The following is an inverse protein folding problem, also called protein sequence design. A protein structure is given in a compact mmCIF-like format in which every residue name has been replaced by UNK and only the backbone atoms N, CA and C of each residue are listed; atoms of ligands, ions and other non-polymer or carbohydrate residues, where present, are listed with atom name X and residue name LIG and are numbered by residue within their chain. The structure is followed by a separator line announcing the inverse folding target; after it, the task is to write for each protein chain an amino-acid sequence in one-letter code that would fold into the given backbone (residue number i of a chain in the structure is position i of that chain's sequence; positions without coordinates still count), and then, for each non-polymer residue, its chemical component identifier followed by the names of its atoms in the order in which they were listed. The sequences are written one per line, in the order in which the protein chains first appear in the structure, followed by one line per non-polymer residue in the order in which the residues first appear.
data_IF_215908380377
#
_entry.id   IF_215908380377
#
_cell.length_a   1.000
_cell.length_b   1.000
_cell.length_c   1.000
_cell.angle_alpha   90.00
_cell.angle_beta   90.00
_cell.angle_gamma   90.00
#
_symmetry.space_group_name_H-M   'P 1'
#
loop_
_entity.id
_entity.type
_entity.pdbx_description
1 polymer ?
#
# COMPACT_ATOMS: atom_id res chain seq x y z
N UNK A 1 -1.02 6.25 6.58
CA UNK A 1 -0.36 6.18 6.19
C UNK A 1 0.09 7.82 6.30
N UNK A 2 1.27 7.98 7.04
CA UNK A 2 1.99 8.68 7.73
C UNK A 2 2.50 9.63 6.92
N UNK A 3 2.77 10.72 5.70
CA UNK A 3 3.59 11.55 4.98
C UNK A 3 4.61 11.96 5.17
N UNK A 4 5.73 11.15 5.23
CA UNK A 4 6.88 11.68 5.73
C UNK A 4 7.81 12.74 5.10
N UNK A 5 7.49 13.84 5.42
CA UNK A 5 7.94 15.25 5.41
C UNK A 5 9.37 14.96 5.14
N UNK A 6 10.15 14.47 4.15
CA UNK A 6 11.25 14.48 3.43
C UNK A 6 12.25 15.56 3.24
N UNK A 7 12.98 16.21 4.52
CA UNK A 7 13.53 17.52 4.20
C UNK A 7 14.44 17.45 2.88
N UNK A 8 13.89 19.26 2.29
CA UNK A 8 14.94 19.08 1.37
C UNK A 8 16.60 18.84 1.35
N UNK A 9 16.73 18.15 -0.03
CA UNK A 9 17.60 17.85 -0.28
C UNK A 9 18.47 19.24 -0.73
N UNK A 10 19.84 19.57 -0.59
CA UNK A 10 20.90 21.10 -0.57
C UNK A 10 20.90 20.88 -2.19
N UNK A 11 20.72 22.12 -2.40
CA UNK A 11 20.65 22.53 -3.89
C UNK A 11 21.51 22.27 -4.67
N UNK A 12 22.56 21.12 -5.31
CA UNK A 12 23.40 20.66 -5.59
C UNK A 12 22.86 20.18 -6.62
N UNK A 13 22.32 20.83 -7.95
CA UNK A 13 21.82 20.23 -8.95
C UNK A 13 20.47 19.84 -9.21
N UNK A 14 19.52 20.94 -8.80
CA UNK A 14 18.39 20.68 -9.50
C UNK A 14 18.58 20.90 -10.95
N UNK A 15 18.45 19.76 -11.80
CA UNK A 15 18.74 20.06 -13.04
C UNK A 15 16.61 19.50 -13.20
N UNK A 16 16.45 20.73 -14.02
CA UNK A 16 14.78 20.44 -14.50
C UNK A 16 14.49 18.85 -14.34
N UNK A 17 13.46 17.90 -14.26
CA UNK A 17 13.03 17.34 -14.79
C UNK A 17 12.91 16.99 -16.39
N UNK A 18 13.56 15.88 -16.92
CA UNK A 18 13.73 15.96 -18.25
C UNK A 18 12.22 15.64 -18.97
N UNK A 19 11.89 16.67 -19.63
CA UNK A 19 10.52 16.52 -20.66
C UNK A 19 9.83 15.38 -20.61
N UNK A 20 10.01 14.44 -21.34
CA UNK A 20 9.37 12.81 -21.23
C UNK A 20 8.96 12.87 -19.95
N UNK A 21 9.37 12.95 -18.55
CA UNK A 21 9.19 12.49 -17.29
C UNK A 21 8.09 13.36 -16.55
N UNK A 22 8.55 14.69 -17.18
CA UNK A 22 7.02 15.70 -16.42
C UNK A 22 5.82 15.55 -17.81
N UNK A 23 5.88 14.75 -18.78
CA UNK A 23 4.89 14.39 -19.31
C UNK A 23 3.92 12.77 -18.92
N UNK A 24 4.99 11.93 -18.80
CA UNK A 24 4.02 11.00 -17.94
C UNK A 24 3.49 11.16 -16.90
N UNK A 25 4.39 11.96 -15.82
CA UNK A 25 3.73 12.72 -14.58
C UNK A 25 2.14 13.37 -14.79
N UNK A 26 1.79 13.95 -15.78
CA UNK A 26 1.08 14.84 -16.32
C UNK A 26 0.24 14.05 -16.69
N UNK A 27 0.05 12.95 -17.57
CA UNK A 27 -0.38 11.62 -17.57
C UNK A 27 -1.22 11.12 -16.42
N UNK A 28 -0.33 10.50 -15.65
CA UNK A 28 -0.49 10.34 -14.26
C UNK A 28 -1.13 10.55 -13.50
N UNK A 29 -1.12 12.42 -13.62
CA UNK A 29 -1.71 12.89 -12.66
C UNK A 29 -3.57 12.86 -13.30
N UNK A 30 -3.50 13.50 -14.56
CA UNK A 30 -4.95 13.16 -15.79
C UNK A 30 -5.75 12.06 -15.20
N UNK A 31 -5.00 10.77 -15.00
CA UNK A 31 -5.76 9.41 -14.97
C UNK A 31 -6.12 9.40 -13.44
N UNK A 32 -5.21 9.67 -12.86
CA UNK A 32 -6.27 9.92 -11.03
C UNK A 32 -7.20 10.65 -10.88
N UNK A 33 -6.80 12.31 -11.20
CA UNK A 33 -7.95 12.78 -11.22
C UNK A 33 -9.49 12.64 -11.64
N UNK A 34 -9.46 11.89 -13.22
CA UNK A 34 -10.55 10.92 -13.70
C UNK A 34 -11.31 10.00 -13.17
N UNK A 35 -10.38 9.01 -12.08
CA UNK A 35 -10.82 8.17 -11.63
C UNK A 35 -11.87 8.61 -10.30
N UNK A 36 -11.06 10.03 -9.68
CA UNK A 36 -11.11 10.47 -8.40
C UNK A 36 -12.55 11.40 -8.28
N UNK A 37 -12.99 11.81 -10.14
CA UNK A 37 -14.26 12.30 -10.35
C UNK A 37 -15.63 11.62 -10.31
N UNK A 38 -14.59 10.33 -11.17
CA UNK A 38 -15.68 9.04 -11.70
C UNK A 38 -15.91 8.28 -10.44
N UNK A 39 -15.01 8.15 -9.52
CA UNK A 39 -15.97 7.40 -8.25
C UNK A 39 -16.70 8.55 -7.19
N UNK A 40 -16.02 9.81 -7.15
CA UNK A 40 -17.17 10.52 -6.47
C UNK A 40 -18.42 10.76 -7.31
N UNK A 41 -18.89 10.96 -8.33
CA UNK A 41 -20.06 10.73 -9.31
C UNK A 41 -20.85 9.59 -8.91
N UNK A 42 -20.47 8.24 -9.11
CA UNK A 42 -21.05 7.06 -8.81
C UNK A 42 -21.35 7.09 -7.73
N UNK A 43 -20.56 7.17 -6.46
CA UNK A 43 -20.88 7.15 -5.38
C UNK A 43 -22.19 8.26 -4.64
N UNK A 44 -21.75 9.43 -5.07
CA UNK A 44 -23.05 10.68 -4.87
C UNK A 44 -23.99 10.04 -5.46
N UNK A 45 -24.10 9.55 -6.71
CA UNK A 45 -25.13 8.76 -7.43
C UNK A 45 -25.86 7.53 -6.84
N UNK A 46 -25.40 7.09 -6.59
CA UNK A 46 -25.86 5.63 -5.57
C UNK A 46 -25.98 5.97 -4.30
N UNK A 47 -25.61 6.62 -3.35
CA UNK A 47 -26.38 7.56 -2.16
C UNK A 47 -27.40 8.19 -2.17
N UNK A 48 -27.64 8.82 -3.57
CA UNK A 48 -28.88 9.68 -3.58
C UNK A 48 -29.98 9.13 -4.20
N UNK A 49 -29.70 7.77 -5.14
CA UNK A 49 -31.04 6.87 -5.25
C UNK A 49 -31.29 5.89 -3.88
N UNK A 50 -30.43 5.25 -3.27
CA UNK A 50 -30.74 4.68 -2.16
C UNK A 50 -31.38 5.34 -1.11
N UNK A 51 -30.95 6.79 -0.58
CA UNK A 51 -31.62 7.29 0.01
C UNK A 51 -33.21 7.98 -0.41
N UNK A 52 -33.54 8.77 -1.80
CA UNK A 52 -34.73 8.59 -2.30
C UNK A 52 -35.87 7.70 -2.00
N UNK A 53 -34.92 6.39 -2.44
CA UNK A 53 -36.11 4.95 -2.47
C UNK A 53 -35.88 4.22 -0.98
N UNK A 54 -35.25 4.52 0.35
CA UNK A 54 -35.73 4.27 1.80
C UNK A 54 -36.68 5.79 1.97
N UNK A 55 -36.21 7.28 1.86
CA UNK A 55 -37.87 8.38 1.72
C UNK A 55 -39.04 7.47 1.57
N UNK A 56 -38.75 7.01 0.21
CA UNK A 56 -40.31 6.82 -0.40
C UNK A 56 -40.63 5.82 0.42
N UNK A 57 -40.25 4.72 0.68
CA UNK A 57 -40.57 3.71 1.44
C UNK A 57 -41.28 4.36 3.11
N UNK A 58 -40.14 5.04 3.51
CA UNK A 58 -40.33 6.03 4.99
C UNK A 58 -41.72 6.57 4.83
N UNK A 59 -41.82 7.16 3.44
CA UNK A 59 -43.37 8.12 3.55
C UNK A 59 -44.75 7.13 3.28
N UNK A 60 -44.18 5.83 2.70
CA UNK A 60 -45.56 4.70 2.17
C UNK A 60 -45.78 3.85 3.51
N UNK A 61 -44.84 4.04 4.47
CA UNK A 61 -45.30 3.04 5.83
C UNK A 61 -45.70 4.08 6.59
N UNK A 62 -45.40 5.35 6.81
CA UNK A 62 -46.06 6.17 7.97
C UNK A 62 -47.85 6.30 7.36
N UNK A 63 -47.64 6.59 6.34
CA UNK A 63 -49.60 6.62 5.52
C UNK A 63 -49.55 5.34 5.63
N UNK A 64 -48.86 4.02 5.95
CA UNK A 64 -50.24 2.70 6.14
C UNK A 64 -50.53 2.53 7.85
N UNK A 65 -49.88 3.69 8.29
CA UNK A 65 -50.27 3.58 9.93
C UNK A 65 -49.12 2.73 10.68
N UNK A 66 -47.82 2.61 10.15
CA UNK A 66 -46.52 1.59 10.97
C UNK A 66 -45.84 2.66 11.37
N UNK A 67 -45.85 3.52 12.62
CA UNK A 67 -44.92 4.31 12.55
C UNK A 67 -43.87 3.88 13.16
N UNK A 68 -43.51 2.94 13.89
CA UNK A 68 -42.53 1.94 14.64
C UNK A 68 -41.89 1.19 13.57
N UNK A 69 -42.31 0.77 12.62
CA UNK A 69 -41.53 -0.80 12.07
C UNK A 69 -40.79 0.02 10.46
N UNK A 70 -41.61 1.08 10.25
CA UNK A 70 -41.14 1.87 8.88
C UNK A 70 -39.28 2.09 9.48
N UNK A 71 -39.73 2.66 10.03
CA UNK A 71 -37.70 2.97 10.00
C UNK A 71 -36.63 1.92 10.60
N UNK A 72 -37.55 1.21 10.84
CA UNK A 72 -36.17 -0.25 11.18
C UNK A 72 -36.46 -0.77 9.83
N UNK A 73 -37.54 -0.73 9.43
CA UNK A 73 -36.98 -1.70 7.77
C UNK A 73 -36.47 -0.73 7.27
N UNK A 74 -36.37 0.41 7.06
CA UNK A 74 -35.71 1.54 5.67
C UNK A 74 -34.20 1.12 6.55
N UNK A 75 -33.83 1.54 7.51
CA UNK A 75 -32.21 0.79 7.72
C UNK A 75 -32.14 -0.41 7.76
N UNK A 76 -32.77 -1.43 7.88
CA UNK A 76 -32.48 -2.95 7.24
C UNK A 76 -32.21 -2.86 5.78
N UNK A 77 -33.22 -2.63 5.42
CA UNK A 77 -32.78 -1.74 3.57
C UNK A 77 -32.46 -1.32 3.31
N UNK A 78 -31.40 -0.12 3.65
CA UNK A 78 -30.23 0.93 3.64
C UNK A 78 -28.85 0.08 3.83
N UNK A 79 -28.99 -0.85 4.49
CA UNK A 79 -28.03 -1.43 5.15
C UNK A 79 -27.71 -2.82 4.37
N UNK A 80 -28.57 -3.50 3.74
CA UNK A 80 -28.76 -4.49 2.21
C UNK A 80 -28.12 -3.96 1.45
N UNK A 81 -29.14 -3.02 0.88
CA UNK A 81 -28.26 -1.96 -0.51
C UNK A 81 -26.71 -1.41 -0.34
N UNK A 82 -26.29 -1.45 0.71
CA UNK A 82 -24.47 -1.22 0.92
C UNK A 82 -24.05 -1.96 0.72
N UNK A 83 -24.30 -3.51 0.54
CA UNK A 83 -23.83 -4.47 0.01
C UNK A 83 -23.24 -4.69 -1.61
N UNK A 84 -24.81 -4.37 -2.14
CA UNK A 84 -24.74 -4.14 -3.41
C UNK A 84 -23.88 -2.34 -4.08
N UNK A 85 -23.30 -1.79 -3.08
CA UNK A 85 -21.99 -1.28 -3.83
C UNK A 85 -20.60 -1.98 -4.07
N UNK A 86 -20.62 -2.92 -3.57
CA UNK A 86 -19.63 -4.16 -4.02
C UNK A 86 -19.69 -4.13 -5.91
N UNK A 87 -20.88 -4.65 -6.06
CA UNK A 87 -20.26 -4.83 -7.76
C UNK A 87 -20.70 -3.34 -8.03
N UNK A 88 -20.97 -2.50 -7.92
CA UNK A 88 -20.70 -0.84 -8.11
C UNK A 88 -19.59 -0.23 -8.53
N UNK A 89 -18.53 -0.93 -7.64
CA UNK A 89 -17.23 -0.76 -7.72
C UNK A 89 -16.68 -0.77 -8.41
N UNK A 90 -17.10 -2.13 -9.48
CA UNK A 90 -16.63 -2.75 -10.48
C UNK A 90 -16.95 -1.51 -11.84
N UNK A 91 -17.46 -0.38 -11.74
CA UNK A 91 -18.05 0.53 -12.89
C UNK A 91 -16.57 0.93 -12.82
N UNK A 92 -16.17 1.73 -12.22
CA UNK A 92 -14.71 2.65 -12.19
C UNK A 92 -13.54 1.22 -12.39
N UNK A 93 -13.59 0.10 -12.30
CA UNK A 93 -11.78 -0.63 -12.51
C UNK A 93 -11.36 -0.22 -13.97
N UNK A 94 -12.43 0.58 -15.36
CA UNK A 94 -11.59 1.09 -16.23
C UNK A 94 -10.24 1.54 -16.16
N UNK A 95 -11.21 2.80 -15.26
CA UNK A 95 -9.65 3.77 -14.77
C UNK A 95 -9.10 3.57 -13.88
N UNK A 96 -9.12 2.57 -12.90
CA UNK A 96 -7.90 1.92 -11.90
C UNK A 96 -6.67 1.48 -12.55
N UNK A 97 -7.36 0.59 -14.42
CA UNK A 97 -6.33 -0.12 -15.11
C UNK A 97 -5.36 1.16 -15.70
N UNK A 98 -6.05 2.13 -16.17
CA UNK A 98 -5.82 3.08 -16.74
C UNK A 98 -4.73 3.93 -15.69
N UNK A 99 -5.08 4.04 -14.61
CA UNK A 99 -4.18 4.56 -13.25
C UNK A 99 -2.98 3.88 -13.74
N UNK A 100 -3.10 2.86 -13.33
CA UNK A 100 -2.00 1.63 -12.98
C UNK A 100 -1.63 1.70 -14.38
N UNK A 101 -1.90 2.01 -15.53
CA UNK A 101 -0.71 2.05 -16.71
C UNK A 101 -0.08 3.01 -16.64
N UNK A 102 -0.50 4.09 -16.38
CA UNK A 102 0.09 5.60 -16.53
C UNK A 102 0.72 5.52 -15.38
N UNK A 103 1.07 4.87 -14.43
CA UNK A 103 2.00 4.57 -13.34
C UNK A 103 3.47 4.03 -13.64
N UNK A 104 2.93 2.57 -14.04
CA UNK A 104 3.93 2.21 -14.50
C UNK A 104 4.85 2.56 -15.95
N UNK A 105 4.15 3.49 -17.12
CA UNK A 105 4.49 4.03 -17.48
C UNK A 105 5.70 5.16 -17.04
N UNK A 106 4.98 6.34 -16.23
CA UNK A 106 5.97 7.24 -15.50
C UNK A 106 7.05 6.34 -14.44
N UNK A 107 6.42 5.11 -13.86
CA UNK A 107 7.98 4.81 -13.32
C UNK A 107 8.88 4.07 -14.29
N UNK A 108 8.60 3.51 -15.24
CA UNK A 108 9.81 3.28 -16.39
C UNK A 108 10.24 4.26 -17.16
N UNK A 109 10.21 5.34 -17.35
CA UNK A 109 10.21 7.01 -18.31
C UNK A 109 11.65 7.58 -16.93
N UNK A 110 10.56 7.21 -15.36
CA UNK A 110 11.87 7.66 -14.00
C UNK A 110 12.87 7.06 -14.25
N UNK A 111 12.72 5.44 -14.16
CA UNK A 111 13.97 4.63 -14.25
C UNK A 111 14.89 4.84 -15.77
N UNK A 112 14.36 4.97 -16.63
CA UNK A 112 15.17 5.40 -18.05
C UNK A 112 16.02 6.67 -17.88
N UNK A 113 15.33 7.31 -17.63
CA UNK A 113 15.50 9.03 -16.94
C UNK A 113 17.31 9.46 -16.02
N UNK A 114 16.58 8.92 -14.78
CA UNK A 114 17.64 8.61 -13.86
C UNK A 114 18.92 7.24 -13.95
N UNK A 115 18.72 6.30 -15.20
CA UNK A 115 19.90 5.83 -15.54
C UNK A 115 20.54 6.68 -16.73
N UNK A 116 19.87 7.05 -17.78
CA UNK A 116 20.70 8.01 -18.63
C UNK A 116 21.53 9.32 -17.69
N UNK A 117 20.93 10.06 -16.72
CA UNK A 117 21.70 10.73 -15.89
C UNK A 117 23.07 10.55 -15.61
N UNK A 118 22.66 8.92 -14.97
CA UNK A 118 23.84 8.69 -14.38
C UNK A 118 24.77 7.98 -15.08
N UNK A 119 24.91 7.27 -16.57
CA UNK A 119 25.55 7.31 -17.38
C UNK A 119 26.55 8.64 -17.88
N UNK A 120 25.28 9.97 -18.21
CA UNK A 120 26.06 11.11 -18.22
C UNK A 120 27.11 11.72 -17.45
N UNK A 121 27.26 10.98 -16.05
CA UNK A 121 27.90 12.17 -15.42
C UNK A 121 29.67 11.10 -15.54
N UNK A 122 29.55 10.15 -16.09
CA UNK A 122 30.97 9.19 -16.67
C UNK A 122 31.58 8.80 -15.67
N UNK A 123 31.22 8.44 -14.26
CA UNK A 123 32.25 8.29 -12.83
C UNK A 123 32.36 7.18 -12.88
N UNK A 124 32.54 6.23 -14.10
CA UNK A 124 33.05 4.59 -14.30
C UNK A 124 31.98 3.80 -13.36
N UNK A 125 32.23 2.78 -13.55
CA UNK A 125 30.93 1.56 -12.80
C UNK A 125 30.36 1.99 -11.83
N UNK A 126 28.84 1.51 -12.41
CA UNK A 126 27.67 2.06 -11.26
C UNK A 126 26.79 0.32 -11.07
N UNK A 127 26.28 0.85 -10.10
CA UNK A 127 24.80 -0.41 -9.60
C UNK A 127 24.05 1.07 -9.64
N UNK A 128 22.60 0.43 -9.42
CA UNK A 128 21.62 1.33 -9.29
C UNK A 128 20.58 0.29 -8.83
N UNK A 129 19.50 0.21 -8.18
CA UNK A 129 18.19 -0.07 -8.03
C UNK A 129 16.95 0.95 -7.69
N UNK A 130 15.67 0.74 -8.08
CA UNK A 130 14.33 1.30 -7.81
C UNK A 130 13.63 0.24 -6.75
N UNK A 131 13.50 0.78 -5.92
CA UNK A 131 11.91 0.32 -5.16
C UNK A 131 10.75 1.60 -4.66
N UNK A 132 9.91 1.40 -4.51
CA UNK A 132 8.92 2.29 -4.57
C UNK A 132 9.16 3.77 -4.86
N UNK A 133 9.25 3.33 -5.99
CA UNK A 133 9.49 4.98 -6.60
C UNK A 133 10.66 5.80 -6.16
N UNK A 134 11.83 5.08 -5.61
CA UNK A 134 12.79 5.86 -5.37
C UNK A 134 13.77 5.23 -6.14
N UNK A 135 14.76 5.85 -6.23
CA UNK A 135 16.59 5.28 -7.28
C UNK A 135 17.40 5.36 -6.48
N UNK A 136 17.93 4.67 -6.13
CA UNK A 136 19.33 4.61 -5.36
C UNK A 136 20.23 3.94 -6.80
N UNK A 137 21.36 4.78 -6.71
CA UNK A 137 22.81 4.49 -7.76
C UNK A 137 23.81 4.92 -6.58
N UNK A 138 24.69 3.94 -6.95
CA UNK A 138 26.09 4.26 -5.91
C UNK A 138 27.71 3.68 -7.71
N UNK A 139 28.43 4.20 -6.95
CA UNK A 139 29.87 4.44 -7.82
C UNK A 139 30.67 3.80 -7.17
N UNK A 140 30.88 2.93 -6.85
CA UNK A 140 31.72 2.22 -5.76
C UNK A 140 33.21 3.04 -5.85
N UNK A 141 33.99 3.39 -7.06
CA UNK A 141 35.56 3.69 -7.44
C UNK A 141 35.64 5.05 -7.08
N UNK A 142 34.21 5.76 -7.54
CA UNK A 142 34.32 7.42 -7.24
C UNK A 142 33.92 7.51 -5.59
N UNK A 143 33.50 7.03 -4.87
CA UNK A 143 33.04 7.09 -4.27
C UNK A 143 31.18 8.15 -3.99
N UNK A 144 30.73 7.95 -4.96
CA UNK A 144 29.31 8.92 -5.28
C UNK A 144 28.42 8.11 -5.14
N UNK A 145 26.98 8.60 -4.77
CA UNK A 145 25.96 8.54 -4.49
C UNK A 145 24.65 8.99 -5.11
N UNK A 146 24.17 8.64 -5.90
CA UNK A 146 22.89 8.67 -7.16
C UNK A 146 21.45 8.40 -5.82
N UNK A 147 21.01 9.81 -5.91
CA UNK A 147 19.45 9.15 -4.77
C UNK A 147 18.59 10.17 -5.93
N UNK A 148 17.43 9.34 -6.00
CA UNK A 148 16.30 9.89 -6.49
C UNK A 148 14.86 9.59 -5.33
N UNK A 149 14.78 10.68 -4.58
CA UNK A 149 14.59 10.62 -3.32
C UNK A 149 12.68 10.57 -3.84
N UNK A 150 12.12 11.16 -4.52
CA UNK A 150 10.65 11.15 -4.93
C UNK A 150 9.95 10.68 -6.41
N UNK A 151 8.63 10.54 -6.22
CA UNK A 151 7.87 10.29 -7.41
C UNK A 151 8.23 11.48 -8.68
N UNK A 152 8.44 12.41 -7.96
CA UNK A 152 7.96 13.72 -8.96
C UNK A 152 9.27 13.93 -9.63
N UNK A 153 10.58 13.02 -9.27
CA UNK A 153 11.60 12.93 -10.50
C UNK A 153 12.15 14.30 -10.20
N UNK A 154 12.07 15.10 -9.48
CA UNK A 154 12.14 16.68 -9.08
C UNK A 154 13.07 16.79 -8.39
N UNK A 155 13.52 15.95 -7.34
CA UNK A 155 14.48 15.53 -6.03
C UNK A 155 15.35 14.52 -6.30
N UNK A 156 16.59 14.95 -6.52
CA UNK A 156 17.68 13.89 -7.14
C UNK A 156 18.62 14.94 -6.93
N UNK A 157 19.65 13.91 -6.65
CA UNK A 157 20.95 14.65 -6.05
C UNK A 157 21.87 13.55 -6.41
N UNK A 158 23.46 14.09 -6.63
CA UNK A 158 24.35 13.12 -6.62
C UNK A 158 25.57 13.59 -5.81
N UNK A 159 26.04 12.70 -4.88
CA UNK A 159 26.83 12.96 -3.69
C UNK A 159 27.86 12.60 -2.92
N UNK A 160 28.81 13.15 -2.96
CA UNK A 160 30.06 12.29 -2.20
C UNK A 160 29.59 11.59 -1.08
N UNK A 161 29.23 10.29 -0.96
CA UNK A 161 29.16 9.19 -0.37
C UNK A 161 29.86 9.53 1.32
N UNK A 162 31.58 9.65 0.99
CA UNK A 162 31.98 10.06 2.41
C UNK A 162 31.97 10.93 3.04
N UNK A 163 31.16 11.98 2.45
CA UNK A 163 30.72 13.32 3.13
C UNK A 163 29.53 13.12 3.74
N UNK A 164 28.44 12.46 2.90
CA UNK A 164 27.05 12.51 3.01
C UNK A 164 26.78 11.34 3.71
N UNK A 165 27.23 10.33 3.46
CA UNK A 165 26.68 8.96 4.36
C UNK A 165 26.89 9.10 5.75
N UNK A 166 26.56 8.85 6.82
CA UNK A 166 26.68 8.81 8.12
C UNK A 166 26.20 6.69 8.62
N UNK A 167 25.35 6.68 8.55
CA UNK A 167 25.39 5.30 8.90
C UNK A 167 24.26 4.41 7.34
N UNK A 168 24.76 2.79 7.40
CA UNK A 168 24.12 2.30 6.78
C UNK A 168 23.53 0.92 7.41
N UNK A 169 22.33 0.53 7.44
CA UNK A 169 21.67 -0.34 7.77
C UNK A 169 20.75 -1.24 6.96
N UNK A 170 20.64 -2.42 7.65
CA UNK A 170 19.64 -3.32 7.07
C UNK A 170 18.73 -3.53 8.28
N UNK A 171 17.31 -3.23 8.54
CA UNK A 171 16.43 -3.32 9.44
C UNK A 171 15.32 -4.26 9.05
N UNK A 172 15.32 -5.35 9.81
CA UNK A 172 14.27 -6.60 9.52
C UNK A 172 12.96 -6.14 10.50
N UNK A 173 11.83 -6.14 9.91
CA UNK A 173 10.80 -6.34 10.58
C UNK A 173 9.92 -7.63 10.38
N UNK A 174 9.53 -8.31 11.42
CA UNK A 174 9.28 -9.31 11.17
C UNK A 174 7.48 -9.46 11.86
N UNK A 175 7.12 -9.35 10.89
CA UNK A 175 5.21 -9.45 11.21
C UNK A 175 4.58 -11.04 10.94
N UNK A 176 3.87 -11.68 12.77
CA UNK A 176 3.58 -13.21 12.85
C UNK A 176 2.18 -12.79 12.56
N UNK A 177 1.45 -13.52 11.98
CA UNK A 177 -0.23 -13.49 11.38
C UNK A 177 -0.12 -14.87 12.18
N UNK A 178 -1.20 -14.87 13.40
CA UNK A 178 -1.56 -15.83 14.00
C UNK A 178 -3.09 -15.70 13.57
N UNK A 179 -3.21 -17.26 12.68
CA UNK A 179 -4.83 -17.68 12.34
C UNK A 179 -5.02 -19.23 13.13
N UNK A 180 -5.90 -19.05 14.04
CA UNK A 180 -6.83 -19.94 14.70
C UNK A 180 -7.87 -20.73 14.07
N UNK A 181 -8.23 -21.50 13.69
CA UNK A 181 -9.45 -22.34 13.83
C UNK A 181 -10.08 -23.40 14.13
N UNK A 182 -10.81 -22.99 14.87
CA UNK A 182 -11.35 -24.01 15.90
C UNK A 182 -13.07 -24.35 15.14
N UNK A 183 -12.83 -25.98 14.91
CA UNK A 183 -13.98 -26.16 14.19
C UNK A 183 -14.76 -26.98 15.22
N UNK A 184 -15.82 -26.79 16.36
CA UNK A 184 -16.88 -27.75 16.89
C UNK A 184 -17.82 -28.44 16.40
N UNK A 185 -17.41 -30.05 16.42
CA UNK A 185 -18.36 -30.54 16.43
C UNK A 185 -19.14 -31.41 16.98
N UNK A 186 -20.34 -31.10 17.66
CA UNK A 186 -21.57 -31.60 17.87
C UNK A 186 -22.29 -32.79 17.37
N UNK A 187 -22.00 -34.23 18.47
CA UNK A 187 -22.62 -34.99 17.92
C UNK A 187 -24.03 -35.45 18.66
N UNK A 188 -24.68 -35.04 18.10
CA UNK A 188 -26.56 -35.39 18.90
C UNK A 188 -26.62 -36.71 18.55
N UNK A 189 -26.62 -37.24 19.64
CA UNK A 189 -27.27 -38.66 19.72
C UNK A 189 -28.87 -38.91 19.59
N UNK A 190 -29.32 -38.60 18.85
CA UNK A 190 -31.14 -38.70 19.30
C UNK A 190 -30.97 -40.42 19.42
N UNK A 191 -31.72 -40.44 20.89
CA UNK A 191 -31.72 -41.54 21.58
C UNK A 191 -33.65 -41.77 21.40
N UNK A 192 -33.95 -42.64 20.31
CA UNK A 192 -35.30 -42.41 20.31
C UNK A 192 -35.66 -44.19 21.37
N UNK A 193 -36.09 -43.30 22.47
CA UNK A 193 -36.76 -44.25 23.98
C UNK A 193 -37.74 -43.84 24.09
N UNK A 194 -39.06 -45.25 23.26
CA UNK A 194 -40.33 -45.01 23.90
C UNK A 194 -40.56 -45.24 25.73
N UNK A 195 -40.78 -44.09 26.39
CA UNK A 195 -41.33 -44.27 27.27
C UNK A 195 -41.88 -43.08 28.34
N UNK A 196 -43.00 -42.64 28.36
CA UNK A 196 -43.51 -41.92 29.06
C UNK A 196 -43.12 -41.20 29.96
N UNK A 197 -41.56 -41.25 30.35
CA UNK A 197 -40.88 -39.94 31.19
C UNK A 197 -40.13 -38.97 30.63
N UNK A 198 -40.34 -37.68 31.01
CA UNK A 198 -39.63 -36.82 30.31
C UNK A 198 -38.44 -36.16 31.30
N UNK A 199 -37.52 -36.92 30.90
CA UNK A 199 -36.23 -36.37 31.46
C UNK A 199 -35.37 -36.32 30.18
N UNK A 200 -35.42 -35.48 30.07
CA UNK A 200 -34.04 -34.48 29.29
C UNK A 200 -32.68 -34.74 29.90
N UNK A 201 -32.13 -36.20 29.28
CA UNK A 201 -30.55 -36.41 29.59
C UNK A 201 -29.69 -36.48 28.03
N UNK A 202 -29.53 -35.33 27.52
CA UNK A 202 -28.59 -35.09 26.55
C UNK A 202 -27.35 -34.88 26.98
N UNK A 203 -26.85 -35.76 27.34
CA UNK A 203 -25.33 -35.77 26.98
C UNK A 203 -24.44 -36.17 25.66
N UNK A 204 -24.66 -34.74 25.13
CA UNK A 204 -23.80 -34.56 23.77
C UNK A 204 -22.32 -33.93 24.07
N UNK A 205 -21.27 -35.07 23.74
CA UNK A 205 -20.16 -35.14 23.52
C UNK A 205 -19.69 -34.12 22.36
N UNK A 206 -19.07 -32.90 22.95
CA UNK A 206 -18.69 -32.13 21.90
C UNK A 206 -17.08 -31.92 21.99
N UNK A 207 -16.40 -32.49 20.53
CA UNK A 207 -15.22 -32.46 20.33
C UNK A 207 -14.94 -31.22 20.05
N UNK A 208 -13.68 -30.29 20.15
CA UNK A 208 -13.33 -29.04 19.30
C UNK A 208 -12.25 -29.32 19.20
N UNK A 209 -11.50 -29.14 18.05
CA UNK A 209 -10.47 -28.98 17.57
C UNK A 209 -9.89 -27.79 16.93
N UNK A 210 -8.99 -27.27 17.73
CA UNK A 210 -8.42 -25.75 17.57
C UNK A 210 -6.79 -26.09 16.77
N UNK A 211 -6.72 -25.72 15.56
CA UNK A 211 -5.62 -26.06 14.58
C UNK A 211 -5.32 -23.94 14.70
N UNK A 212 -4.21 -24.02 14.61
CA UNK A 212 -3.50 -23.04 15.20
C UNK A 212 -2.17 -22.79 14.19
N UNK A 213 -2.33 -21.66 12.86
CA UNK A 213 -1.43 -21.58 11.73
C UNK A 213 -0.63 -20.59 12.05
N UNK A 214 0.26 -20.30 12.64
CA UNK A 214 1.23 -18.53 12.47
C UNK A 214 2.06 -18.89 11.20
N UNK A 215 2.07 -17.13 10.52
CA UNK A 215 2.87 -17.53 9.33
C UNK A 215 3.79 -16.37 9.72
N UNK A 216 5.17 -16.50 9.78
CA UNK A 216 6.07 -15.10 10.05
C UNK A 216 6.54 -14.83 8.44
N UNK A 217 6.22 -13.50 8.31
CA UNK A 217 6.90 -12.93 7.03
C UNK A 217 7.98 -11.85 7.30
N UNK A 218 9.21 -11.84 6.99
CA UNK A 218 9.94 -11.47 7.60
C UNK A 218 10.13 -10.14 6.50
N UNK A 219 10.56 -8.39 6.15
CA UNK A 219 10.68 -7.85 5.46
C UNK A 219 11.89 -6.96 5.70
N UNK A 220 12.61 -6.67 4.92
CA UNK A 220 13.98 -6.03 5.21
C UNK A 220 13.87 -4.85 4.51
N UNK A 221 14.20 -3.85 5.08
CA UNK A 221 14.53 -2.24 4.59
C UNK A 221 15.67 -1.74 4.75
N UNK A 222 16.84 -1.41 3.49
CA UNK A 222 18.17 -0.89 3.93
C UNK A 222 17.80 0.66 4.03
N UNK A 223 18.33 0.84 5.25
CA UNK A 223 17.85 2.48 6.08
C UNK A 223 19.32 2.74 5.62
N UNK A 224 19.46 4.17 5.19
CA UNK A 224 20.65 5.19 4.73
C UNK A 224 20.69 6.37 5.71
N UNK A 225 21.72 6.19 6.38
CA UNK A 225 21.45 7.93 7.15
C UNK A 225 22.23 9.05 6.31
N UNK A 226 21.83 10.18 5.85
CA UNK A 226 22.33 11.09 5.06
C UNK A 226 22.15 12.61 5.66
N UNK A 227 23.55 13.23 5.91
CA UNK A 227 24.07 14.37 6.40
C UNK A 227 24.15 15.60 5.62
N UNK A 228 23.64 16.30 5.22
CA UNK A 228 23.86 16.90 4.13
C UNK A 228 23.98 18.85 4.88
N UNK A 229 25.57 19.18 4.37
CA UNK A 229 25.84 20.71 5.22
C UNK A 229 24.39 21.23 5.70
N UNK A 230 24.39 21.78 6.45
CA UNK A 230 23.66 22.36 7.25
C UNK A 230 22.25 21.98 7.78
N UNK A 231 21.92 20.90 7.15
CA UNK A 231 20.67 20.22 7.46
C UNK A 231 21.22 19.13 8.36
N UNK A 232 19.44 18.49 9.58
CA UNK A 232 19.70 17.40 10.18
C UNK A 232 19.43 15.91 9.64
N UNK A 233 20.49 15.40 9.89
CA UNK A 233 20.44 13.35 9.45
C UNK A 233 18.93 13.41 9.13
N UNK A 234 18.76 12.46 8.33
CA UNK A 234 17.63 12.15 7.51
C UNK A 234 18.11 10.50 6.92
N UNK A 235 16.92 9.82 7.19
CA UNK A 235 17.19 8.54 6.43
C UNK A 235 16.65 8.18 4.99
N UNK A 236 16.99 7.71 4.29
CA UNK A 236 16.39 6.82 2.88
C UNK A 236 16.15 5.79 3.53
N UNK A 237 14.86 5.10 2.82
CA UNK A 237 14.69 3.70 3.34
C UNK A 237 14.43 3.39 1.68
N UNK A 238 15.03 1.65 1.51
CA UNK A 238 14.57 1.06 0.66
C UNK A 238 13.98 -0.62 1.06
N UNK A 239 12.74 -0.78 0.55
CA UNK A 239 12.29 -2.11 1.25
C UNK A 239 12.83 -2.95 -0.13
N UNK A 240 13.21 -3.94 0.44
CA UNK A 240 13.75 -5.41 -0.21
C UNK A 240 12.56 -6.69 0.02
N UNK A 241 11.71 -6.05 0.11
CA UNK A 241 10.90 -7.15 0.87
C UNK A 241 11.57 -8.37 1.77
N UNK A 242 11.18 -9.81 1.44
CA UNK A 242 11.98 -11.02 1.65
C UNK A 242 13.06 -11.00 1.28
N UNK A 243 14.20 -10.29 0.30
CA UNK A 243 15.56 -10.63 -0.23
C UNK A 243 16.24 -9.90 0.98
N UNK A 244 16.80 -10.75 1.89
CA UNK A 244 17.95 -9.75 2.68
C UNK A 244 19.05 -9.90 2.68
N UNK A 245 19.51 -10.84 1.15
CA UNK A 245 20.68 -10.83 0.59
C UNK A 245 20.87 -9.70 -0.29
N UNK A 246 20.09 -9.37 -0.94
CA UNK A 246 20.04 -8.32 -1.96
C UNK A 246 20.04 -7.12 -1.01
N UNK A 247 19.73 -6.44 0.29
CA UNK A 247 19.22 -5.52 0.91
C UNK A 247 21.01 -5.58 1.20
N UNK A 248 21.87 -6.83 1.89
CA UNK A 248 23.33 -6.88 2.66
C UNK A 248 23.72 -6.23 1.77
N UNK A 249 24.09 -6.95 0.07
CA UNK A 249 24.59 -6.72 -0.92
C UNK A 249 24.70 -4.96 -1.09
N UNK A 250 23.56 -4.36 -0.83
CA UNK A 250 23.40 -2.72 -1.35
C UNK A 250 24.09 -2.45 0.14
N UNK A 251 23.79 -2.47 1.04
CA UNK A 251 24.83 -2.36 2.39
C UNK A 251 26.45 -2.02 2.14
N UNK A 252 26.93 -3.27 1.56
CA UNK A 252 28.16 -3.69 1.66
C UNK A 252 28.83 -2.26 -0.06
N UNK A 253 27.70 -2.55 -1.10
CA UNK A 253 28.41 -1.53 -2.17
C UNK A 253 28.44 0.00 -1.49
N UNK A 254 27.15 0.28 -0.15
CA UNK A 254 27.74 1.43 -0.23
C UNK A 254 28.79 2.17 0.80
N UNK A 255 28.47 0.95 1.81
CA UNK A 255 30.01 0.63 2.77
C UNK A 255 31.46 1.07 1.91
N UNK A 256 31.33 0.12 1.10
CA UNK A 256 32.73 0.15 -0.20
C UNK A 256 33.08 1.64 -1.03
N UNK A 257 31.62 2.43 -1.21
CA UNK A 257 31.71 3.80 -1.51
C UNK A 257 31.52 4.56 -1.02
N UNK A 258 31.80 4.38 0.87
CA UNK A 258 31.79 5.31 1.85
C UNK A 258 33.50 5.15 1.91
N UNK A 259 33.81 3.96 1.78
CA UNK A 259 35.31 3.63 2.23
C UNK A 259 35.92 3.14 3.26
N UNK A 260 34.68 2.49 3.77
CA UNK A 260 34.74 1.94 5.11
C UNK A 260 34.71 0.08 4.86
#
# INVERSE_FOLDING_TARGET
MSSQQIAPLPDTTLTAPPAPLTEALNLLQQAQARLAERVRTISRGFLAVISVFCAFLLIKWVWAGHYFGGPILAGIIWWVLGFLYGPVSLLWRPQQWAVDKAWKHADEVRREAGKAFMESQALGAYRWITRNGRMLGVYPDSGMLYLLADYSGERHALMDATRVVKQVRVDEQAQTNVTSNTTTTHSSRHVYGFTNNWGMLGGGKSRSTTTTTSTTVRSFTLQVQLQCEGQHPFWVEMPFGADWQEAQNWKLLIEQAVGR
#
